data_IF_614423263251
#
_entry.id   IF_614423263251
#
_cell.length_a   1.000
_cell.length_b   1.000
_cell.length_c   1.000
_cell.angle_alpha   90.00
_cell.angle_beta   90.00
_cell.angle_gamma   90.00
#
_symmetry.space_group_name_H-M   'P 1'
#
loop_
_entity.id
_entity.type
_entity.pdbx_description
1 polymer ?
#
# COMPACT_ATOMS: atom_id res chain seq x y z
N UNK A 1 3.01 23.46 57.53
CA UNK A 1 3.75 23.43 56.51
C UNK A 1 3.91 22.07 55.69
N UNK A 2 4.69 21.16 56.48
CA UNK A 2 4.84 19.85 56.34
C UNK A 2 4.05 19.14 55.46
N UNK A 3 2.52 18.93 55.83
CA UNK A 3 1.47 18.66 55.03
C UNK A 3 1.12 18.93 53.87
N UNK A 4 1.36 19.84 52.97
CA UNK A 4 0.89 20.59 52.19
C UNK A 4 2.14 19.99 51.00
N UNK A 5 3.63 20.19 51.10
CA UNK A 5 4.88 19.48 50.68
C UNK A 5 4.55 18.30 50.53
N UNK A 6 4.22 17.13 51.12
CA UNK A 6 3.83 15.97 50.65
C UNK A 6 3.01 15.55 49.87
N UNK A 7 1.24 15.97 50.52
CA UNK A 7 0.85 16.15 49.02
C UNK A 7 1.06 16.25 47.82
N UNK A 8 1.52 17.71 48.29
CA UNK A 8 2.01 18.46 46.43
C UNK A 8 3.46 17.21 45.62
N UNK A 9 3.72 16.98 46.57
CA UNK A 9 5.23 15.46 46.44
C UNK A 9 3.84 14.00 45.53
N UNK A 10 3.25 13.72 46.31
CA UNK A 10 2.32 12.91 45.59
C UNK A 10 1.83 13.01 44.54
N UNK A 11 0.87 13.95 44.63
CA UNK A 11 -0.06 14.67 43.45
C UNK A 11 1.14 14.66 42.03
N UNK A 12 2.07 15.17 41.86
CA UNK A 12 2.70 15.11 41.06
C UNK A 12 3.44 13.83 41.04
N UNK A 13 3.73 12.50 41.41
CA UNK A 13 4.18 11.66 41.09
C UNK A 13 2.76 10.78 40.38
N UNK A 14 1.59 11.42 40.88
CA UNK A 14 0.52 10.13 40.67
C UNK A 14 0.44 10.88 38.79
N UNK A 15 0.48 12.06 38.71
CA UNK A 15 0.05 13.05 37.24
C UNK A 15 1.63 12.48 36.06
N UNK A 16 2.78 12.00 36.98
CA UNK A 16 3.75 11.95 36.14
C UNK A 16 3.57 10.49 35.54
N UNK A 17 3.16 9.15 36.40
CA UNK A 17 2.68 8.37 36.42
C UNK A 17 1.39 7.81 35.34
N UNK A 18 0.51 8.48 35.58
CA UNK A 18 -0.86 8.88 34.37
C UNK A 18 -0.03 9.12 33.24
N UNK A 19 0.66 10.31 32.82
CA UNK A 19 1.32 10.55 31.73
C UNK A 19 2.55 10.01 31.31
N UNK A 20 2.89 8.92 31.85
CA UNK A 20 4.06 7.51 31.33
C UNK A 20 2.86 6.94 31.01
N UNK A 21 1.67 6.07 31.61
CA UNK A 21 0.93 5.12 30.85
C UNK A 21 -0.03 5.94 29.51
N UNK A 22 0.31 7.73 29.50
CA UNK A 22 -0.54 7.65 28.39
C UNK A 22 0.77 8.05 26.97
N UNK A 23 1.96 8.29 27.72
CA UNK A 23 2.95 8.24 26.60
C UNK A 23 3.34 6.92 25.75
N UNK A 24 3.03 5.65 27.04
CA UNK A 24 3.72 4.38 26.38
C UNK A 24 2.32 3.61 25.72
N UNK A 25 0.76 4.36 26.23
CA UNK A 25 -0.38 3.93 25.34
C UNK A 25 -0.31 4.44 23.77
N UNK A 26 0.30 5.84 23.74
CA UNK A 26 0.41 6.53 22.50
C UNK A 26 1.41 6.13 21.66
N UNK A 27 2.57 5.27 22.15
CA UNK A 27 3.48 5.06 21.40
C UNK A 27 2.98 3.64 21.19
N UNK A 28 2.22 2.68 22.17
CA UNK A 28 2.02 1.28 21.94
C UNK A 28 0.93 1.37 20.41
N UNK A 29 -0.22 2.36 20.48
CA UNK A 29 -0.47 2.55 19.41
C UNK A 29 -0.39 3.34 17.97
N UNK A 30 0.66 3.28 18.24
CA UNK A 30 1.23 4.19 17.17
C UNK A 30 2.50 2.92 16.04
N UNK A 31 2.86 2.44 16.77
CA UNK A 31 3.64 1.20 16.90
C UNK A 31 2.38 0.13 16.15
N UNK A 32 1.72 -0.09 16.89
CA UNK A 32 0.62 -1.39 16.15
C UNK A 32 0.16 -0.68 14.20
N UNK A 33 0.01 0.54 14.56
CA UNK A 33 -1.06 1.45 13.50
C UNK A 33 -0.04 1.56 12.36
N UNK A 34 1.28 1.72 12.32
CA UNK A 34 2.45 1.70 11.16
C UNK A 34 3.05 0.62 11.32
N UNK A 35 3.37 -0.47 12.04
CA UNK A 35 4.38 -0.84 12.10
C UNK A 35 4.32 -2.63 12.16
N UNK A 36 2.60 -2.58 12.68
CA UNK A 36 1.85 -4.41 12.45
C UNK A 36 1.33 -4.19 11.15
N UNK A 37 1.57 -5.14 9.92
CA UNK A 37 0.77 -5.12 9.17
C UNK A 37 -0.46 -5.73 9.82
N UNK A 38 -1.73 -4.74 8.52
CA UNK A 38 -3.05 -5.68 8.84
C UNK A 38 -3.33 -7.17 8.66
N UNK A 39 -2.31 -7.02 7.25
CA UNK A 39 -2.66 -8.12 6.25
C UNK A 39 -1.48 -9.06 5.97
N UNK A 40 -0.47 -9.65 6.00
CA UNK A 40 0.51 -10.41 6.05
C UNK A 40 0.45 -10.99 4.82
N UNK A 41 -0.73 -11.13 3.71
CA UNK A 41 -0.85 -12.17 2.71
C UNK A 41 -1.52 -11.63 1.84
N UNK A 42 -1.52 -10.59 1.07
CA UNK A 42 -2.41 -10.13 0.55
C UNK A 42 -2.11 -10.58 -1.05
N UNK A 43 -2.08 -10.60 -2.24
CA UNK A 43 -2.15 -10.83 -3.76
C UNK A 43 -2.99 -10.51 -4.53
N UNK A 44 -2.79 -8.98 -5.34
CA UNK A 44 -3.64 -8.59 -6.45
C UNK A 44 -2.39 -8.57 -7.77
N UNK A 45 -3.65 -9.57 -8.89
CA UNK A 45 -3.11 -9.17 -10.38
C UNK A 45 -3.75 -7.88 -11.02
N UNK A 46 -3.03 -8.36 -12.05
CA UNK A 46 -3.47 -6.87 -13.01
C UNK A 46 -2.64 -6.50 -14.35
N UNK A 47 -2.29 -5.27 -14.91
CA UNK A 47 -2.00 -4.84 -15.97
C UNK A 47 -0.92 -3.75 -14.75
N UNK A 48 0.52 -4.65 -15.27
CA UNK A 48 1.09 -3.01 -14.83
C UNK A 48 1.42 -1.68 -15.48
N UNK A 49 0.60 -0.75 -15.26
CA UNK A 49 0.48 0.73 -15.95
C UNK A 49 1.96 1.37 -15.66
N UNK A 50 2.55 1.95 -14.78
CA UNK A 50 4.00 2.64 -14.38
C UNK A 50 4.32 1.76 -12.55
N UNK A 51 5.67 2.28 -12.94
CA UNK A 51 6.40 2.57 -10.94
C UNK A 51 7.05 3.13 -11.65
N UNK A 52 6.90 4.71 -10.63
CA UNK A 52 7.62 5.94 -10.25
C UNK A 52 8.59 6.34 -9.02
N UNK A 53 9.64 6.87 -9.41
CA UNK A 53 10.33 7.42 -7.78
C UNK A 53 9.73 8.86 -7.61
N UNK A 54 9.46 8.47 -7.19
CA UNK A 54 8.46 10.45 -6.36
C UNK A 54 8.50 10.70 -4.75
N UNK A 55 8.63 11.93 -4.51
CA UNK A 55 8.48 12.42 -3.46
C UNK A 55 9.63 14.11 -2.96
N UNK A 56 9.10 14.55 -2.37
CA UNK A 56 9.99 15.83 -1.54
C UNK A 56 10.98 15.69 -0.84
N UNK A 57 10.82 15.22 0.29
CA UNK A 57 11.65 14.79 1.98
C UNK A 57 11.92 13.67 1.21
N UNK A 58 11.05 12.32 1.68
CA UNK A 58 11.21 11.02 0.96
C UNK A 58 10.60 10.52 -0.04
N UNK A 59 12.02 9.79 -0.79
CA UNK A 59 11.16 9.37 -2.00
C UNK A 59 10.97 7.70 -2.14
N UNK A 60 10.33 7.78 -2.64
CA UNK A 60 9.89 6.49 -2.42
C UNK A 60 9.48 6.08 -4.38
N UNK A 61 9.51 4.55 -4.05
CA UNK A 61 9.04 3.72 -5.47
C UNK A 61 7.44 3.00 -5.47
N UNK A 62 6.46 4.13 -6.63
CA UNK A 62 5.28 4.17 -6.29
C UNK A 62 4.44 3.23 -7.33
N UNK A 63 3.89 2.45 -7.78
CA UNK A 63 3.42 1.68 -8.56
C UNK A 63 1.73 1.76 -8.79
N UNK A 64 1.82 0.79 -10.21
CA UNK A 64 -0.11 1.20 -10.17
C UNK A 64 -0.66 -0.18 -11.03
N UNK A 65 -1.36 -0.87 -10.78
CA UNK A 65 -2.03 -1.53 -11.24
C UNK A 65 -3.41 -1.53 -12.04
N UNK A 66 -3.63 -1.57 -13.21
CA UNK A 66 -4.96 -1.68 -13.67
C UNK A 66 -5.46 -2.90 -14.21
N UNK A 67 -6.79 -3.06 -13.17
CA UNK A 67 -7.61 -4.35 -13.11
C UNK A 67 -8.81 -4.13 -14.23
N UNK A 68 -8.64 -4.84 -14.96
CA UNK A 68 -10.12 -5.17 -15.72
C UNK A 68 -10.61 -5.94 -15.00
N UNK A 69 -12.16 -4.83 -15.11
CA UNK A 69 -13.14 -5.71 -14.04
C UNK A 69 -14.41 -5.40 -14.53
N UNK A 70 -15.41 -6.11 -14.59
CA UNK A 70 -16.45 -6.24 -15.12
C UNK A 70 -17.97 -5.89 -13.89
N UNK A 71 -18.23 -4.61 -13.80
CA UNK A 71 -19.25 -4.62 -12.52
C UNK A 71 -20.51 -4.81 -13.03
N UNK A 72 -21.14 -6.64 -12.62
CA UNK A 72 -23.10 -6.55 -12.49
C UNK A 72 -23.59 -5.27 -12.18
N UNK A 73 -23.94 -4.41 -13.29
CA UNK A 73 -24.98 -3.35 -12.92
C UNK A 73 -24.58 -2.01 -13.72
N UNK A 74 -23.67 -1.84 -13.65
CA UNK A 74 -22.76 -1.02 -14.72
C UNK A 74 -22.40 -0.95 -16.01
N UNK A 75 -23.39 -0.20 -17.14
CA UNK A 75 -22.82 -0.66 -18.64
C UNK A 75 -21.88 -0.03 -18.42
N UNK A 76 -20.46 -0.58 -18.80
CA UNK A 76 -19.21 -0.49 -19.10
C UNK A 76 -17.80 -1.24 -18.38
N UNK A 77 -16.77 -1.59 -19.23
CA UNK A 77 -15.87 -2.28 -18.41
C UNK A 77 -15.28 -0.96 -17.50
N UNK A 78 -15.33 -0.63 -16.06
CA UNK A 78 -14.53 -0.02 -14.93
C UNK A 78 -13.07 -0.73 -15.38
N UNK A 79 -12.41 0.18 -15.51
CA UNK A 79 -10.87 -0.66 -15.04
C UNK A 79 -10.42 0.22 -13.70
N UNK A 80 -10.12 -0.33 -12.40
CA UNK A 80 -10.04 -0.19 -11.30
C UNK A 80 -8.71 -0.25 -10.86
N UNK A 81 -8.33 0.49 -10.25
CA UNK A 81 -6.86 1.09 -10.28
C UNK A 81 -6.10 0.44 -9.01
N UNK A 82 -5.30 -0.01 -8.49
CA UNK A 82 -4.48 -0.85 -7.70
C UNK A 82 -3.13 -0.04 -7.57
N UNK A 83 -3.19 0.79 -6.02
CA UNK A 83 -1.96 1.63 -6.19
C UNK A 83 -1.17 1.36 -5.36
N UNK A 84 0.20 0.79 -4.98
CA UNK A 84 0.84 0.69 -4.22
C UNK A 84 2.15 0.82 -4.16
N UNK A 85 2.88 0.92 -3.26
CA UNK A 85 4.59 1.40 -2.67
C UNK A 85 5.08 0.31 -2.56
N UNK A 86 6.79 0.58 -2.83
CA UNK A 86 7.20 -0.34 -2.83
C UNK A 86 8.88 -0.01 -2.14
N UNK A 87 9.22 -0.62 -1.11
CA UNK A 87 10.62 -0.08 -0.15
C UNK A 87 11.70 -1.11 -1.22
N UNK A 88 11.72 -1.95 -1.63
CA UNK A 88 12.69 -2.64 -1.96
C UNK A 88 13.30 -1.81 -3.40
N UNK A 89 14.44 -1.48 -3.36
CA UNK A 89 14.45 -0.75 -4.43
C UNK A 89 14.95 -1.79 -5.71
N UNK A 90 15.89 -3.03 -5.77
CA UNK A 90 15.58 -3.92 -6.83
C UNK A 90 14.45 -4.55 -7.16
N UNK A 91 13.41 -4.81 -6.61
CA UNK A 91 12.39 -5.29 -6.80
C UNK A 91 11.65 -4.19 -7.32
N UNK A 92 12.14 -2.96 -7.64
CA UNK A 92 10.79 -1.55 -7.96
C UNK A 92 11.59 -1.80 -9.32
N UNK A 93 13.35 -1.87 -9.56
CA UNK A 93 13.96 -1.74 -10.94
C UNK A 93 13.19 -2.84 -11.60
N UNK A 94 13.03 -4.43 -11.02
CA UNK A 94 12.30 -5.44 -11.86
C UNK A 94 11.27 -5.04 -12.24
N UNK A 95 10.44 -4.80 -11.40
CA UNK A 95 8.94 -4.13 -12.09
C UNK A 95 8.69 -3.00 -12.82
N UNK A 96 9.99 -1.86 -12.92
CA UNK A 96 10.00 -1.02 -14.26
C UNK A 96 9.92 -1.75 -15.07
N UNK A 97 11.35 -2.66 -15.45
CA UNK A 97 10.85 -3.80 -16.80
C UNK A 97 10.08 -4.46 -16.80
N UNK A 98 8.97 -4.53 -15.95
CA UNK A 98 7.62 -5.37 -16.55
C UNK A 98 6.48 -4.31 -16.22
N UNK A 99 7.15 -3.02 -17.05
CA UNK A 99 5.96 -2.19 -17.12
C UNK A 99 4.63 -2.82 -18.81
N UNK A 100 3.65 -2.32 -18.61
CA UNK A 100 2.73 -3.11 -19.69
C UNK A 100 2.83 -4.48 -19.68
N UNK A 101 3.31 -5.07 -19.07
CA UNK A 101 2.97 -6.73 -18.48
C UNK A 101 1.90 -6.89 -17.66
N UNK A 102 1.15 -8.11 -17.51
CA UNK A 102 0.49 -8.71 -16.67
C UNK A 102 1.37 -9.42 -15.54
N UNK A 103 0.97 -8.43 -14.08
CA UNK A 103 1.95 -9.09 -13.07
C UNK A 103 0.96 -9.57 -11.98
N UNK A 104 1.24 -10.47 -11.35
CA UNK A 104 0.43 -10.73 -9.98
C UNK A 104 1.52 -10.64 -8.72
N UNK A 105 1.55 -9.38 -8.42
CA UNK A 105 2.06 -8.75 -6.65
C UNK A 105 1.67 -9.52 -5.39
N UNK A 106 2.68 -10.17 -4.53
CA UNK A 106 2.33 -9.72 -2.66
C UNK A 106 2.66 -8.59 -2.65
N UNK A 107 1.41 -8.44 -0.66
CA UNK A 107 1.96 -7.03 -0.64
C UNK A 107 1.59 -7.25 0.45
N UNK A 108 1.72 -6.73 1.65
CA UNK A 108 1.66 -6.06 2.98
C UNK A 108 0.71 -4.95 3.13
N UNK A 109 -0.53 -4.79 3.58
CA UNK A 109 -1.38 -4.20 4.34
C UNK A 109 -1.31 -3.52 5.68
N UNK A 110 -0.63 -2.61 5.54
CA UNK A 110 -0.75 -1.71 6.98
C UNK A 110 -2.01 -0.62 7.10
N UNK A 111 -2.46 -0.62 8.81
CA UNK A 111 -3.37 0.69 8.81
C UNK A 111 -3.03 1.69 8.60
N UNK A 112 -2.17 2.03 7.89
CA UNK A 112 -1.79 3.28 7.11
C UNK A 112 -0.45 3.36 6.95
N UNK A 113 -0.01 4.60 5.91
CA UNK A 113 1.03 4.93 5.06
C UNK A 113 2.10 5.63 6.00
N UNK A 114 3.55 5.53 5.82
CA UNK A 114 5.01 6.24 6.10
C UNK A 114 5.20 6.74 5.69
N UNK A 115 5.95 7.99 5.50
CA UNK A 115 6.09 8.93 4.44
C UNK A 115 7.52 8.47 4.19
N UNK A 116 8.39 7.90 4.75
CA UNK A 116 9.63 7.24 4.19
C UNK A 116 9.47 5.38 3.60
N UNK A 117 8.14 4.98 3.76
CA UNK A 117 8.10 3.48 3.32
C UNK A 117 7.60 3.60 1.95
N UNK A 118 6.40 4.15 1.96
CA UNK A 118 5.27 4.56 1.35
C UNK A 118 3.94 5.93 0.71
N UNK A 119 3.86 6.00 -0.01
CA UNK A 119 2.72 6.88 -0.07
C UNK A 119 0.96 6.12 0.24
N UNK A 120 1.00 4.59 -0.28
CA UNK A 120 0.37 3.95 0.34
C UNK A 120 0.43 2.99 1.30
N UNK A 121 -0.85 2.25 2.09
CA UNK A 121 -1.04 1.46 3.05
C UNK A 121 -0.61 0.22 2.69
N UNK A 122 -0.07 -0.40 1.23
CA UNK A 122 0.22 -1.62 0.54
C UNK A 122 1.13 -1.44 -0.38
N UNK A 123 2.59 -2.30 1.08
CA UNK A 123 3.67 -2.29 0.48
C UNK A 123 3.54 -3.59 -0.51
N UNK A 124 3.96 -3.81 -1.96
CA UNK A 124 4.77 -4.63 -2.47
C UNK A 124 5.99 -5.21 -1.87
N UNK A 125 6.03 -6.48 -1.97
CA UNK A 125 7.34 -7.20 -1.29
C UNK A 125 7.98 -8.13 -2.39
N UNK A 126 6.95 -9.07 -3.11
CA UNK A 126 7.42 -9.68 -4.33
C UNK A 126 6.63 -10.35 -5.53
N UNK A 127 7.09 -10.66 -6.46
CA UNK A 127 6.89 -11.13 -7.73
C UNK A 127 6.09 -12.33 -7.66
N UNK A 128 4.90 -12.62 -7.53
CA UNK A 128 4.24 -13.94 -7.73
C UNK A 128 3.95 -14.71 -9.29
N UNK A 129 3.80 -13.56 -9.87
CA UNK A 129 4.15 -14.41 -11.35
C UNK A 129 3.81 -13.11 -12.37
N UNK A 130 4.60 -13.27 -13.46
CA UNK A 130 4.67 -12.41 -14.63
C UNK A 130 4.60 -13.41 -15.29
N UNK A 131 3.61 -12.34 -16.88
CA UNK A 131 3.26 -12.69 -18.39
C UNK A 131 3.65 -11.71 -19.14
N UNK A 132 3.88 -12.09 -20.40
CA UNK A 132 4.05 -10.99 -21.27
C UNK A 132 2.38 -9.88 -21.29
N UNK A 133 2.21 -8.66 -21.92
CA UNK A 133 0.91 -8.77 -22.45
C UNK A 133 0.42 -9.54 -23.41
N UNK A 134 -0.69 -9.68 -23.42
CA UNK A 134 -0.90 -10.44 -24.35
C UNK A 134 -1.92 -9.56 -24.88
N UNK A 135 -0.99 -9.22 -26.68
CA UNK A 135 -1.54 -8.29 -27.75
C UNK A 135 -3.21 -9.04 -28.20
N UNK A 136 -4.23 -8.69 -27.44
CA UNK A 136 -5.63 -8.58 -28.19
C UNK A 136 -5.39 -8.46 -30.02
N UNK A 137 -5.06 -9.03 -30.29
CA UNK A 137 -4.99 -9.25 -32.11
C UNK A 137 -6.47 -8.90 -32.13
N UNK A 138 -6.52 -7.56 -32.80
CA UNK A 138 -8.10 -7.34 -33.35
C UNK A 138 -9.04 -8.58 -33.56
N UNK A 139 -10.38 -8.20 -33.55
CA UNK A 139 -10.80 -8.96 -34.24
C UNK A 139 -11.06 -9.05 -35.16
N UNK A 140 -10.89 -9.32 -36.07
CA UNK A 140 -10.91 -8.57 -37.49
C UNK A 140 -12.08 -9.60 -38.05
N UNK A 141 -13.20 -8.47 -37.71
CA UNK A 141 -14.67 -9.14 -38.56
C UNK A 141 -14.10 -9.63 -40.01
N UNK A 142 -14.42 -10.88 -40.10
CA UNK A 142 -14.59 -11.80 -41.42
C UNK A 142 -15.28 -10.71 -42.36
N UNK A 143 -15.00 -10.47 -43.74
CA UNK A 143 -15.45 -9.54 -44.68
C UNK A 143 -17.07 -10.13 -44.85
N UNK A 144 -18.12 -9.37 -44.75
CA UNK A 144 -19.63 -9.92 -44.98
C UNK A 144 -19.76 -10.26 -46.17
N UNK A 145 -19.65 -11.41 -46.57
CA UNK A 145 -19.83 -11.76 -47.74
C UNK A 145 -21.04 -11.86 -47.63
N UNK A 146 -22.47 -11.00 -48.03
CA UNK A 146 -23.61 -10.97 -48.30
C UNK A 146 -23.89 -11.96 -49.46
N UNK A 147 -24.35 -13.02 -49.31
CA UNK A 147 -25.45 -13.43 -50.47
C UNK A 147 -26.82 -13.20 -50.42
#
# INVERSE_FOLDING_TARGET
MFHLTFYNIMAKRVVLIILAVLIAGLFTFLYIRYYVPYSDSGVKAGMLNNVKHKGIIFKTYEGELIQSGFRPGQQGLQSNEFQFSIEDKELAIKLMSLSGQNVKLHYKEYYGALPWRGYTKFIVDSIVAASPAVQSQGQEIPPYTGE
#
